data_IF_508310449467
#
_entry.id   IF_508310449467
#
_cell.length_a   1.000
_cell.length_b   1.000
_cell.length_c   1.000
_cell.angle_alpha   90.00
_cell.angle_beta   90.00
_cell.angle_gamma   90.00
#
_symmetry.space_group_name_H-M   'P 1'
#
loop_
_entity.id
_entity.type
_entity.pdbx_description
1 polymer ?
#
# COMPACT_ATOMS: atom_id res chain seq x y z
N UNK A 1 -17.80 -12.28 3.52
CA UNK A 1 -17.09 -12.21 4.63
C UNK A 1 -18.45 -12.87 5.88
N UNK A 2 -18.91 -12.10 6.32
CA UNK A 2 -20.47 -12.08 6.58
C UNK A 2 -21.19 -13.07 5.79
N UNK A 3 -21.92 -13.19 4.66
CA UNK A 3 -22.68 -13.88 4.28
C UNK A 3 -21.94 -15.55 4.34
N UNK A 4 -20.96 -15.71 3.96
CA UNK A 4 -20.35 -16.81 4.29
C UNK A 4 -20.81 -17.67 5.89
N UNK A 5 -20.32 -16.95 6.78
CA UNK A 5 -20.07 -17.12 8.19
C UNK A 5 -21.84 -16.68 8.71
N UNK A 6 -23.08 -16.11 8.11
CA UNK A 6 -24.18 -16.52 8.21
C UNK A 6 -24.78 -17.57 7.43
N UNK A 7 -23.91 -18.20 7.06
CA UNK A 7 -24.33 -19.80 6.06
C UNK A 7 -25.77 -19.16 5.07
N UNK A 8 -25.18 -17.66 4.13
CA UNK A 8 -26.13 -17.17 3.50
C UNK A 8 -25.86 -17.40 1.79
N UNK A 9 -24.76 -17.49 1.85
CA UNK A 9 -23.93 -18.02 0.47
C UNK A 9 -25.19 -18.95 -0.15
N UNK A 10 -25.06 -18.49 -2.02
CA UNK A 10 -25.90 -19.19 -3.24
C UNK A 10 -25.28 -20.61 -3.31
N UNK A 11 -25.98 -21.56 -3.91
CA UNK A 11 -25.81 -22.75 -4.02
C UNK A 11 -24.22 -22.88 -5.20
N UNK A 12 -23.51 -23.45 -4.76
CA UNK A 12 -22.36 -23.11 -5.89
C UNK A 12 -21.23 -21.87 -5.59
N UNK A 13 -21.50 -21.19 -4.67
CA UNK A 13 -20.73 -20.42 -4.25
C UNK A 13 -19.57 -20.63 -3.25
N UNK A 14 -18.62 -21.24 -2.98
CA UNK A 14 -17.35 -21.71 -2.30
C UNK A 14 -16.37 -20.65 -1.92
N UNK A 15 -16.39 -19.83 -1.07
CA UNK A 15 -15.22 -18.59 -1.47
C UNK A 15 -13.42 -19.59 -1.07
N UNK A 16 -13.64 -20.43 -0.43
CA UNK A 16 -12.17 -21.64 -0.64
C UNK A 16 -11.62 -21.86 -1.57
N UNK A 17 -12.48 -22.33 -2.71
CA UNK A 17 -12.22 -23.25 -3.85
C UNK A 17 -11.41 -21.68 -4.89
N UNK A 18 -11.06 -20.59 -4.35
CA UNK A 18 -10.74 -19.46 -4.94
C UNK A 18 -9.52 -19.16 -4.03
N UNK A 19 -9.14 -19.85 -2.66
CA UNK A 19 -8.21 -19.38 -1.92
C UNK A 19 -7.24 -20.30 -1.49
N UNK A 20 -7.32 -21.74 -2.23
CA UNK A 20 -6.64 -22.88 -1.77
C UNK A 20 -5.43 -22.58 -2.13
N UNK A 21 -3.98 -22.30 -1.30
CA UNK A 21 -2.79 -22.25 -2.04
C UNK A 21 -2.34 -23.19 -3.12
N UNK A 22 -1.90 -22.40 -3.65
CA UNK A 22 -1.00 -23.64 -4.82
C UNK A 22 0.17 -24.06 -4.29
N UNK A 23 0.45 -26.04 -4.87
CA UNK A 23 2.02 -25.94 -3.84
C UNK A 23 3.32 -25.48 -5.07
N UNK A 24 3.49 -24.59 -4.20
CA UNK A 24 4.76 -23.97 -4.45
C UNK A 24 5.76 -24.32 -3.72
N UNK A 25 7.16 -24.40 -4.57
CA UNK A 25 8.32 -24.58 -3.87
C UNK A 25 9.31 -23.68 -2.48
N UNK A 26 9.32 -24.62 -1.42
CA UNK A 26 9.53 -24.08 -0.32
C UNK A 26 10.61 -25.07 0.16
N UNK A 27 11.26 -24.69 1.05
CA UNK A 27 12.05 -23.29 1.32
C UNK A 27 12.31 -22.99 0.53
N UNK A 28 13.10 -21.74 0.30
CA UNK A 28 13.18 -20.55 -0.89
C UNK A 28 14.71 -21.29 -1.38
N UNK A 29 15.09 -21.66 -2.86
CA UNK A 29 16.23 -21.34 -3.20
C UNK A 29 16.69 -19.96 -3.23
N UNK A 30 18.12 -20.14 -2.51
CA UNK A 30 18.49 -19.23 -2.38
C UNK A 30 20.17 -19.33 -3.54
N UNK A 31 20.50 -18.12 -3.90
CA UNK A 31 21.63 -17.80 -4.61
C UNK A 31 22.74 -17.76 -3.92
N UNK A 32 24.61 -18.42 -3.92
CA UNK A 32 25.21 -18.26 -3.41
C UNK A 32 25.79 -17.13 -3.13
N UNK A 33 27.21 -16.80 -2.95
CA UNK A 33 27.52 -15.26 -2.63
C UNK A 33 28.34 -15.26 -4.07
N UNK A 34 29.04 -16.74 -4.88
CA UNK A 34 29.46 -16.36 -5.89
C UNK A 34 28.50 -15.74 -6.71
N UNK A 35 27.18 -16.41 -7.34
CA UNK A 35 26.71 -16.02 -7.92
C UNK A 35 25.96 -14.82 -7.53
N UNK A 36 25.20 -14.23 -6.62
CA UNK A 36 25.37 -12.82 -6.55
C UNK A 36 26.53 -11.95 -6.88
N UNK A 37 27.59 -12.83 -6.64
CA UNK A 37 28.74 -11.45 -7.23
C UNK A 37 28.92 -11.17 -8.96
N UNK A 38 29.17 -12.65 -9.31
CA UNK A 38 28.66 -12.53 -10.56
C UNK A 38 27.98 -12.11 -11.65
N UNK A 39 26.45 -11.57 -10.91
CA UNK A 39 25.36 -10.69 -10.99
C UNK A 39 25.60 -9.52 -11.12
N UNK A 40 26.90 -8.89 -10.39
CA UNK A 40 26.72 -8.07 -10.56
C UNK A 40 27.25 -7.11 -12.31
N UNK A 41 27.75 -7.97 -12.62
CA UNK A 41 27.97 -7.55 -14.17
C UNK A 41 26.57 -7.13 -14.68
N UNK A 42 25.37 -7.70 -14.33
CA UNK A 42 24.54 -7.61 -14.62
C UNK A 42 23.76 -5.58 -14.46
N UNK A 43 23.21 -5.25 -15.98
CA UNK A 43 23.07 -3.51 -16.11
C UNK A 43 21.11 -3.04 -14.56
N UNK A 44 22.50 -2.95 -13.54
CA UNK A 44 21.91 -2.23 -12.42
C UNK A 44 20.86 -3.25 -11.96
N UNK A 45 20.97 -4.77 -11.92
CA UNK A 45 19.64 -5.39 -11.42
C UNK A 45 20.16 -5.72 -10.18
N UNK A 46 21.61 -6.31 -9.71
CA UNK A 46 21.72 -6.96 -8.32
C UNK A 46 21.82 -5.53 -7.05
N UNK A 47 22.64 -4.35 -7.70
CA UNK A 47 22.32 -2.80 -7.14
C UNK A 47 20.92 -3.19 -6.74
N UNK A 48 20.06 -2.82 -7.41
CA UNK A 48 18.23 -2.73 -7.22
C UNK A 48 18.11 -4.07 -6.50
N UNK A 49 18.01 -4.89 -6.88
CA UNK A 49 17.63 -6.34 -5.74
C UNK A 49 17.98 -6.36 -4.65
N UNK A 50 18.98 -5.16 -4.07
CA UNK A 50 20.11 -5.36 -2.77
C UNK A 50 19.79 -3.86 -2.26
N UNK A 51 19.97 -2.75 -2.62
CA UNK A 51 20.61 -1.61 -2.64
C UNK A 51 19.29 -0.40 -2.70
N UNK A 52 18.95 -0.34 -4.07
CA UNK A 52 18.00 0.95 -4.79
C UNK A 52 17.09 1.05 -3.83
N UNK A 53 15.94 2.11 -4.65
CA UNK A 53 14.49 2.43 -4.73
C UNK A 53 13.08 1.62 -4.34
N UNK A 54 14.26 0.14 -5.05
CA UNK A 54 13.02 -1.32 -5.44
C UNK A 54 13.56 -1.91 -4.22
N UNK A 55 14.81 -2.02 -3.66
CA UNK A 55 14.61 -2.84 -2.58
C UNK A 55 14.66 -1.83 -1.34
N UNK A 56 14.71 -0.59 -0.93
CA UNK A 56 14.44 0.25 0.30
C UNK A 56 12.40 0.20 0.31
N UNK A 57 12.32 0.57 -1.02
CA UNK A 57 10.65 1.21 -1.14
C UNK A 57 9.49 -0.26 -1.58
N UNK A 58 10.14 -0.30 -2.94
CA UNK A 58 9.18 -1.60 -3.67
C UNK A 58 8.57 -2.73 -2.76
N UNK A 59 10.17 -3.22 -1.66
CA UNK A 59 9.65 -4.44 -1.25
C UNK A 59 9.25 -4.45 0.16
N UNK A 60 8.85 -2.81 0.52
CA UNK A 60 8.39 -2.29 2.08
C UNK A 60 6.99 -3.29 1.70
N UNK A 61 6.03 -3.77 1.03
CA UNK A 61 5.04 -4.49 1.26
C UNK A 61 5.13 -5.92 1.24
N UNK A 62 6.39 -6.51 1.89
CA UNK A 62 6.83 -7.73 2.35
C UNK A 62 7.49 -7.89 3.79
N UNK A 63 7.65 -6.18 4.26
CA UNK A 63 8.01 -6.04 5.56
C UNK A 63 7.87 -7.28 6.79
N UNK A 64 6.35 -7.62 6.58
CA UNK A 64 5.68 -7.86 7.83
C UNK A 64 5.80 -9.92 7.61
N UNK A 65 6.57 -10.30 6.65
CA UNK A 65 7.16 -11.55 6.64
C UNK A 65 8.86 -11.37 7.15
N UNK A 66 9.60 -10.34 7.29
CA UNK A 66 11.16 -9.68 7.45
C UNK A 66 11.26 -10.69 9.14
N UNK A 67 10.43 -11.24 9.72
CA UNK A 67 10.45 -12.02 10.96
C UNK A 67 11.11 -13.12 10.84
N UNK A 68 10.61 -14.08 9.28
CA UNK A 68 11.20 -15.80 9.21
C UNK A 68 12.14 -15.42 7.99
N UNK A 69 11.87 -14.41 6.85
CA UNK A 69 12.44 -14.26 6.19
C UNK A 69 13.18 -12.87 5.75
N UNK A 70 14.31 -12.81 6.06
CA UNK A 70 14.86 -11.15 6.30
C UNK A 70 15.00 -10.26 5.12
N UNK A 71 14.99 -8.57 4.67
CA UNK A 71 14.39 -8.28 3.53
C UNK A 71 15.73 -8.53 2.65
N UNK A 72 16.92 -8.84 3.52
CA UNK A 72 18.15 -9.15 2.34
C UNK A 72 18.26 -10.39 1.30
N UNK A 73 17.55 -11.56 2.47
CA UNK A 73 17.06 -12.89 1.73
C UNK A 73 16.31 -12.63 0.85
N UNK A 74 15.10 -11.99 1.23
CA UNK A 74 14.07 -11.65 -0.18
C UNK A 74 14.60 -11.11 -1.24
N UNK A 75 15.94 -10.46 -1.17
CA UNK A 75 16.31 -9.38 -2.21
C UNK A 75 17.54 -10.53 -3.59
N UNK A 76 17.93 -10.86 -2.80
CA UNK A 76 18.97 -12.26 -2.71
C UNK A 76 17.43 -13.46 -4.01
N UNK A 77 16.64 -13.55 -2.84
CA UNK A 77 16.12 -14.76 -3.88
C UNK A 77 15.02 -13.95 -5.35
N UNK A 78 14.45 -12.73 -5.19
CA UNK A 78 14.09 -11.89 -6.12
C UNK A 78 14.95 -11.94 -7.25
N UNK A 79 16.51 -11.68 -6.87
CA UNK A 79 17.81 -11.57 -8.02
C UNK A 79 17.67 -12.71 -8.95
N UNK A 80 17.97 -14.10 -8.09
CA UNK A 80 17.97 -15.34 -8.56
C UNK A 80 16.65 -15.51 -9.42
N UNK A 81 15.93 -15.20 -9.03
CA UNK A 81 14.23 -15.54 -9.75
C UNK A 81 14.39 -14.46 -10.90
N UNK A 82 14.97 -13.58 -11.14
CA UNK A 82 14.91 -12.63 -12.39
C UNK A 82 15.88 -13.69 -13.12
N UNK A 83 17.21 -13.43 -12.78
CA UNK A 83 18.06 -14.26 -13.46
C UNK A 83 17.80 -15.51 -14.22
N UNK A 84 17.79 -16.87 -13.17
CA UNK A 84 17.39 -18.19 -13.78
C UNK A 84 15.91 -18.36 -13.75
N UNK A 85 14.86 -18.07 -13.45
CA UNK A 85 13.87 -18.28 -13.19
C UNK A 85 13.15 -17.43 -14.26
N UNK A 86 13.04 -16.09 -14.66
CA UNK A 86 12.76 -15.39 -15.52
C UNK A 86 13.90 -15.10 -16.87
N UNK A 87 15.16 -15.77 -17.06
CA UNK A 87 15.86 -16.09 -18.07
C UNK A 87 16.44 -14.88 -18.05
N UNK A 88 16.40 -13.81 -17.47
CA UNK A 88 17.05 -12.12 -17.94
C UNK A 88 18.50 -12.66 -18.18
N UNK A 89 19.79 -12.85 -17.91
CA UNK A 89 20.89 -13.30 -18.54
C UNK A 89 21.05 -13.87 -19.85
N UNK A 90 21.27 -13.61 -20.94
CA UNK A 90 21.62 -13.96 -22.02
C UNK A 90 20.57 -13.92 -22.56
N UNK A 91 19.21 -12.90 -22.52
CA UNK A 91 18.49 -12.91 -23.14
C UNK A 91 18.07 -12.02 -24.56
N UNK A 92 18.89 -11.37 -24.05
CA UNK A 92 18.70 -9.39 -25.04
C UNK A 92 18.58 -8.64 -24.57
N UNK A 93 17.81 -8.92 -23.07
CA UNK A 93 17.15 -7.89 -21.96
C UNK A 93 18.70 -7.07 -21.28
N UNK A 94 19.55 -7.45 -20.98
CA UNK A 94 20.54 -6.84 -20.40
C UNK A 94 21.15 -6.05 -21.68
N UNK A 95 21.18 -5.73 -22.95
CA UNK A 95 21.90 -5.08 -24.02
C UNK A 95 21.05 -4.32 -23.50
N UNK A 96 19.37 -4.14 -23.52
CA UNK A 96 18.79 -3.56 -23.44
C UNK A 96 18.63 -2.44 -22.51
N UNK A 97 18.42 -3.06 -21.35
CA UNK A 97 19.27 -2.17 -20.00
C UNK A 97 20.13 -1.66 -20.21
N UNK A 98 21.64 -1.95 -20.89
CA UNK A 98 22.62 -1.49 -20.81
C UNK A 98 22.07 0.08 -21.75
N UNK A 99 21.69 -0.24 -22.94
CA UNK A 99 21.83 1.24 -23.94
C UNK A 99 20.29 2.27 -23.20
N UNK A 100 19.11 1.89 -22.18
CA UNK A 100 18.30 2.26 -21.54
C UNK A 100 19.17 3.33 -21.08
N UNK A 101 20.26 2.63 -19.92
CA UNK A 101 21.18 3.18 -18.77
C UNK A 101 22.18 4.31 -18.90
N UNK A 102 22.92 4.05 -20.56
CA UNK A 102 24.19 4.10 -21.25
C UNK A 102 22.91 6.23 -21.69
N UNK A 103 22.04 6.16 -22.69
CA UNK A 103 21.19 6.99 -23.06
C UNK A 103 20.32 8.10 -22.43
N UNK A 104 19.31 7.29 -21.64
CA UNK A 104 18.55 7.79 -20.60
C UNK A 104 19.20 7.78 -19.16
N UNK A 105 19.85 7.26 -18.56
CA UNK A 105 20.13 7.49 -16.95
C UNK A 105 18.86 6.73 -16.20
N UNK A 106 19.57 6.22 -14.81
CA UNK A 106 19.16 5.48 -14.30
C UNK A 106 18.04 5.99 -13.29
N UNK A 107 18.00 7.18 -13.26
CA UNK A 107 17.44 8.36 -12.28
C UNK A 107 15.80 8.53 -12.13
N UNK A 108 15.27 9.53 -11.44
CA UNK A 108 13.93 9.73 -11.73
C UNK A 108 13.45 11.03 -12.73
N UNK A 109 14.63 11.32 -12.84
CA UNK A 109 14.21 12.56 -14.27
C UNK A 109 14.19 12.25 -15.93
N UNK A 110 14.01 10.67 -16.00
CA UNK A 110 14.32 10.34 -17.33
C UNK A 110 12.92 9.96 -17.68
N UNK A 111 12.84 9.66 -19.28
CA UNK A 111 11.30 9.95 -19.83
C UNK A 111 10.71 8.59 -19.35
N UNK A 112 9.16 8.72 -19.47
CA UNK A 112 8.87 8.31 -18.88
C UNK A 112 8.65 6.34 -19.66
N UNK A 113 9.58 6.66 -20.94
CA UNK A 113 8.79 5.01 -21.66
C UNK A 113 10.38 4.64 -21.82
N UNK A 114 11.69 4.84 -21.47
CA UNK A 114 12.54 4.81 -20.66
C UNK A 114 12.57 4.19 -19.79
N UNK A 115 12.15 2.96 -19.65
CA UNK A 115 11.55 1.92 -18.53
C UNK A 115 12.70 0.67 -19.19
N UNK A 116 13.78 0.10 -18.01
CA UNK A 116 14.46 -1.24 -17.77
C UNK A 116 13.73 -2.74 -17.83
N UNK A 117 14.07 -3.12 -18.64
CA UNK A 117 12.88 -4.68 -18.62
C UNK A 117 13.16 -5.32 -17.13
N UNK A 118 14.75 -5.29 -17.07
CA UNK A 118 14.97 -6.27 -15.68
C UNK A 118 13.60 -5.32 -14.35
N UNK A 119 13.74 -4.01 -14.81
CA UNK A 119 12.57 -3.64 -13.10
C UNK A 119 11.37 -4.00 -13.28
N UNK A 120 11.03 -4.86 -14.20
CA UNK A 120 9.85 -5.13 -14.70
C UNK A 120 9.75 -6.58 -14.19
N UNK A 121 10.92 -7.37 -14.51
CA UNK A 121 11.02 -8.75 -14.21
C UNK A 121 11.50 -8.66 -12.60
N UNK A 122 11.87 -7.80 -11.89
CA UNK A 122 12.27 -7.71 -10.57
C UNK A 122 10.62 -7.56 -9.83
N UNK A 123 9.57 -6.62 -10.51
CA UNK A 123 8.00 -6.40 -10.16
C UNK A 123 7.48 -8.16 -9.84
N UNK A 124 7.62 -8.51 -11.35
CA UNK A 124 7.23 -9.82 -11.11
C UNK A 124 8.00 -11.41 -9.98
N UNK A 125 8.99 -11.10 -9.77
CA UNK A 125 9.40 -12.14 -8.81
C UNK A 125 9.32 -11.95 -7.51
N UNK A 126 8.48 -10.28 -7.25
CA UNK A 126 8.42 -9.45 -5.95
C UNK A 126 6.97 -10.46 -5.59
N UNK A 127 6.06 -10.08 -7.02
CA UNK A 127 4.64 -11.10 -6.66
C UNK A 127 5.22 -12.62 -6.11
N UNK A 128 5.84 -13.02 -6.96
CA UNK A 128 5.87 -14.49 -7.05
C UNK A 128 6.73 -14.58 -5.17
N UNK A 129 7.52 -14.08 -5.33
CA UNK A 129 8.08 -14.16 -3.73
C UNK A 129 6.62 -13.79 -2.76
N UNK A 130 5.86 -12.66 -2.74
CA UNK A 130 4.58 -12.23 -1.88
C UNK A 130 3.96 -13.51 -1.98
N UNK A 131 3.29 -14.34 -2.97
CA UNK A 131 3.00 -15.60 -2.99
C UNK A 131 3.57 -16.39 -2.07
N UNK A 132 4.56 -17.13 -2.67
CA UNK A 132 5.14 -18.02 -1.22
C UNK A 132 5.27 -17.92 0.37
N UNK A 133 5.51 -16.65 0.62
CA UNK A 133 5.71 -15.83 1.79
C UNK A 133 3.84 -15.86 2.04
N UNK A 134 3.25 -16.07 1.46
CA UNK A 134 1.73 -15.96 2.11
C UNK A 134 0.90 -18.01 2.46
N UNK A 135 1.91 -18.57 1.64
CA UNK A 135 1.21 -19.85 1.21
C UNK A 135 2.39 -20.71 2.55
N UNK A 136 3.27 -20.11 3.00
CA UNK A 136 4.53 -20.89 3.51
C UNK A 136 4.61 -20.23 5.04
N UNK A 137 4.37 -19.01 5.15
CA UNK A 137 4.91 -18.28 6.41
C UNK A 137 3.58 -17.20 6.48
N UNK A 138 3.45 -17.43 7.97
CA UNK A 138 2.30 -16.44 8.80
C UNK A 138 2.72 -15.03 8.76
N UNK A 139 1.45 -14.65 8.45
CA UNK A 139 2.15 -12.92 8.09
C UNK A 139 1.95 -12.30 9.59
N UNK A 140 3.32 -11.45 10.11
CA UNK A 140 2.79 -10.85 11.24
C UNK A 140 2.14 -9.84 11.21
N UNK A 141 1.26 -9.47 12.24
CA UNK A 141 0.05 -8.52 12.21
C UNK A 141 0.64 -7.48 13.04
N UNK A 142 0.05 -6.60 12.98
CA UNK A 142 0.42 -5.41 14.19
C UNK A 142 -1.04 -5.62 15.26
N UNK A 143 -0.36 -5.85 16.84
CA UNK A 143 -1.20 -5.96 17.66
C UNK A 143 -2.67 -5.15 17.79
N UNK A 144 -2.78 -3.91 17.06
CA UNK A 144 -3.92 -3.40 16.94
C UNK A 144 -4.72 -3.99 15.78
N UNK A 145 -4.53 -4.62 14.97
CA UNK A 145 -5.21 -5.18 14.04
C UNK A 145 -6.10 -6.50 14.37
N UNK A 146 -7.39 -6.39 14.22
CA UNK A 146 -8.49 -7.41 14.69
C UNK A 146 -7.85 -8.96 14.11
N UNK A 147 -7.82 -9.87 14.15
CA UNK A 147 -7.96 -11.09 13.81
C UNK A 147 -9.14 -11.29 12.70
N UNK A 148 -8.68 -11.68 11.43
CA UNK A 148 -9.25 -11.71 10.33
C UNK A 148 -10.32 -12.83 10.37
N UNK A 149 -11.26 -12.65 9.80
CA UNK A 149 -12.20 -14.10 10.27
C UNK A 149 -12.04 -15.04 8.90
N UNK A 150 -10.91 -14.54 7.99
CA UNK A 150 -10.66 -15.48 6.91
C UNK A 150 -9.00 -15.23 6.05
N UNK A 151 -8.01 -15.83 5.66
CA UNK A 151 -6.78 -15.62 5.27
C UNK A 151 -7.34 -14.21 4.33
N UNK A 152 -6.92 -13.04 4.54
CA UNK A 152 -6.49 -11.99 4.00
C UNK A 152 -5.84 -12.17 2.71
N UNK A 153 -6.58 -11.33 1.21
CA UNK A 153 -5.73 -11.81 0.14
C UNK A 153 -4.46 -10.62 0.24
N UNK A 154 -3.44 -11.15 -0.44
CA UNK A 154 -2.75 -10.56 -0.26
C UNK A 154 -2.00 -9.08 -1.30
N UNK A 155 -1.24 -8.63 -0.74
CA UNK A 155 -0.47 -7.53 -1.19
C UNK A 155 -1.82 -6.16 -2.84
N UNK A 156 -3.25 -6.02 -1.45
CA UNK A 156 -4.21 -5.73 -1.82
C UNK A 156 -4.03 -3.89 -3.09
N UNK A 157 -3.08 -3.12 -2.24
CA UNK A 157 -2.48 -1.93 -2.48
C UNK A 157 -1.79 -2.11 -3.38
N UNK A 158 -1.06 -2.83 -3.62
CA UNK A 158 0.33 -3.15 -4.76
C UNK A 158 -0.47 -3.72 -6.12
N UNK A 159 -1.53 -4.28 -5.80
CA UNK A 159 -2.34 -4.98 -6.99
C UNK A 159 -2.84 -3.73 -7.93
N UNK A 160 -1.56 -3.56 -9.27
CA UNK A 160 -1.88 -2.58 -10.13
C UNK A 160 -2.88 -3.05 -11.51
N UNK A 161 -3.11 -4.41 -11.49
CA UNK A 161 -4.04 -4.94 -12.40
C UNK A 161 -4.79 -6.46 -11.93
N UNK A 162 -5.74 -5.76 -11.45
CA UNK A 162 -6.78 -7.26 -11.21
C UNK A 162 -8.12 -7.07 -12.12
N UNK A 163 -7.75 -8.86 -12.83
CA UNK A 163 -8.39 -9.06 -13.63
C UNK A 163 -9.85 -9.31 -13.23
N UNK A 164 -10.07 -9.62 -12.25
CA UNK A 164 -11.25 -10.25 -11.69
C UNK A 164 -11.68 -9.10 -11.21
N UNK A 165 -11.33 -7.32 -10.67
CA UNK A 165 -11.83 -6.72 -10.41
C UNK A 165 -12.46 -5.55 -11.59
N UNK A 166 -13.46 -5.37 -11.85
CA UNK A 166 -14.44 -4.45 -12.29
C UNK A 166 -13.23 -2.93 -12.78
N UNK A 167 -13.05 -2.14 -14.07
CA UNK A 167 -12.00 -1.43 -13.94
C UNK A 167 -12.79 0.18 -13.62
N UNK A 168 -14.17 0.11 -13.00
CA UNK A 168 -14.89 0.70 -12.05
C UNK A 168 -14.56 0.99 -10.79
N UNK A 169 -14.35 -0.25 -9.85
CA UNK A 169 -14.13 -0.54 -8.43
C UNK A 169 -12.50 0.54 -8.61
N UNK A 170 -12.05 0.53 -9.33
CA UNK A 170 -10.09 0.34 -9.29
C UNK A 170 -10.19 2.02 -9.80
N UNK A 171 -10.68 2.95 -9.82
CA UNK A 171 -10.63 4.04 -10.13
C UNK A 171 -11.33 5.47 -9.44
N UNK A 172 -12.00 5.07 -8.29
CA UNK A 172 -12.41 6.12 -7.24
C UNK A 172 -11.48 6.65 -5.84
N UNK A 173 -10.27 7.01 -6.52
CA UNK A 173 -9.55 7.76 -5.49
C UNK A 173 -10.48 9.45 -5.72
N UNK A 174 -11.26 9.48 -6.38
CA UNK A 174 -12.46 10.71 -6.35
C UNK A 174 -13.40 10.98 -4.89
N UNK A 175 -13.02 11.07 -4.75
CA UNK A 175 -13.77 12.18 -2.96
C UNK A 175 -15.25 11.62 -3.23
N UNK A 176 -15.32 11.15 -2.89
CA UNK A 176 -17.64 10.55 -2.76
C UNK A 176 -17.95 12.30 -2.29
N UNK A 177 -18.81 12.26 -2.18
CA UNK A 177 -19.53 13.32 -1.48
C UNK A 177 -20.08 13.08 -0.55
N UNK A 178 -19.11 13.66 0.69
CA UNK A 178 -18.65 13.59 2.29
C UNK A 178 -20.03 14.12 2.81
N UNK A 179 -21.19 14.03 2.44
CA UNK A 179 -22.02 14.77 2.73
C UNK A 179 -22.62 15.08 4.02
N UNK A 180 -21.91 13.31 4.76
CA UNK A 180 -21.54 13.45 6.57
C UNK A 180 -21.11 14.30 7.28
N UNK A 181 -20.37 15.29 6.65
CA UNK A 181 -19.24 15.65 7.64
C UNK A 181 -19.59 17.52 6.97
N UNK A 182 -20.87 17.88 8.14
CA UNK A 182 -21.27 19.23 8.04
C UNK A 182 -20.40 20.45 8.40
N UNK A 183 -19.10 20.11 8.41
CA UNK A 183 -18.30 21.52 8.56
C UNK A 183 -16.56 20.79 7.93
N UNK A 184 -16.03 22.31 7.57
CA UNK A 184 -14.72 21.82 7.03
C UNK A 184 -13.46 22.81 8.08
N UNK A 185 -12.26 22.59 8.00
CA UNK A 185 -11.62 23.21 8.24
C UNK A 185 -10.88 24.00 7.07
N UNK A 186 -10.95 25.78 7.56
CA UNK A 186 -10.40 26.36 6.35
C UNK A 186 -8.74 26.90 6.35
N UNK A 187 -7.84 25.87 5.10
CA UNK A 187 -6.39 26.27 5.60
C UNK A 187 -5.74 27.09 4.30
N UNK A 188 -6.99 28.08 3.99
CA UNK A 188 -6.74 28.72 3.19
C UNK A 188 -6.27 30.48 3.66
N UNK A 189 -7.27 30.58 4.50
CA UNK A 189 -7.40 31.47 5.35
C UNK A 189 -6.24 32.24 5.86
N UNK A 190 -5.30 31.14 6.20
CA UNK A 190 -4.01 31.44 7.16
C UNK A 190 -2.69 31.29 6.06
N UNK A 191 -3.05 31.19 4.87
CA UNK A 191 -2.06 30.54 3.83
C UNK A 191 -0.51 31.17 3.92
N UNK A 192 -0.53 32.57 3.91
CA UNK A 192 0.31 33.69 4.44
C UNK A 192 0.94 33.80 5.65
N UNK A 193 0.48 33.31 7.05
CA UNK A 193 1.03 33.05 8.15
C UNK A 193 1.96 32.38 8.45
N UNK A 194 3.12 32.86 9.09
CA UNK A 194 4.15 31.68 9.51
C UNK A 194 3.47 30.28 10.44
N UNK A 195 4.27 29.35 10.42
CA UNK A 195 3.53 28.06 11.10
C UNK A 195 3.40 28.02 12.12
N UNK A 196 4.55 28.44 12.98
CA UNK A 196 3.94 28.95 14.36
C UNK A 196 2.76 29.72 14.86
N UNK A 197 2.66 30.71 13.80
CA UNK A 197 1.47 31.65 14.05
C UNK A 197 0.38 31.06 14.15
N UNK A 198 -0.16 30.11 12.49
CA UNK A 198 -1.16 29.49 12.18
C UNK A 198 -1.89 28.49 13.12
N UNK A 199 -0.72 28.01 13.84
CA UNK A 199 -1.24 26.72 14.97
C UNK A 199 -1.80 27.45 16.01
N UNK A 200 -1.67 28.58 16.39
CA UNK A 200 -2.79 29.54 17.09
C UNK A 200 -3.98 29.91 16.83
N UNK A 201 -4.23 29.68 16.08
CA UNK A 201 -5.56 30.29 15.22
C UNK A 201 -6.68 29.20 15.70
N UNK A 202 -7.77 29.51 15.71
CA UNK A 202 -8.94 28.50 15.57
C UNK A 202 -10.35 29.11 15.25
N UNK A 203 -10.29 30.12 14.68
CA UNK A 203 -11.02 30.61 13.99
C UNK A 203 -10.75 30.04 12.05
N UNK A 204 -10.22 29.24 11.88
CA UNK A 204 -10.19 28.27 10.74
C UNK A 204 -10.23 26.90 11.29
N UNK A 205 -10.73 26.68 12.60
CA UNK A 205 -10.81 25.37 13.01
C UNK A 205 -12.66 25.22 12.62
N UNK A 206 -13.30 24.11 12.14
CA UNK A 206 -14.84 23.65 11.92
C UNK A 206 -15.12 23.56 13.02
N UNK A 207 -16.56 24.32 12.92
CA UNK A 207 -17.56 24.61 14.46
C UNK A 207 -18.12 23.45 14.38
N UNK A 208 -17.57 22.55 15.68
CA UNK A 208 -17.61 21.12 16.25
C UNK A 208 -18.96 20.94 15.87
N UNK A 209 -19.96 21.86 16.91
CA UNK A 209 -21.45 21.79 16.93
C UNK A 209 -22.37 21.04 15.37
N UNK A 210 -21.40 21.87 14.41
CA UNK A 210 -21.69 21.38 13.22
C UNK A 210 -21.80 19.80 12.86
N UNK A 211 -20.41 19.66 13.54
CA UNK A 211 -20.05 18.09 12.61
C UNK A 211 -20.80 16.84 13.83
N UNK A 212 -21.53 17.65 14.95
CA UNK A 212 -22.34 16.54 15.55
C UNK A 212 -23.81 17.15 15.30
N UNK A 213 -24.38 17.92 14.62
CA UNK A 213 -26.15 18.48 14.28
C UNK A 213 -26.14 16.85 13.46
N UNK A 214 -27.58 16.91 13.59
CA UNK A 214 -28.51 15.97 12.41
C UNK A 214 -28.36 15.77 11.18
N UNK A 215 -28.19 15.02 10.20
CA UNK A 215 -28.16 15.12 8.71
C UNK A 215 -29.17 15.16 8.36
N UNK A 216 -29.75 15.55 6.99
CA UNK A 216 -30.89 14.44 6.83
C UNK A 216 -30.30 14.34 5.43
N UNK A 217 -30.94 13.11 4.79
CA UNK A 217 -30.24 12.52 3.64
C UNK A 217 -31.53 11.10 3.14
N UNK A 218 -31.98 11.39 1.73
CA UNK A 218 -32.80 9.99 2.11
C UNK A 218 -34.25 10.38 2.40
N UNK A 219 -34.19 11.18 2.63
CA UNK A 219 -35.83 11.29 3.70
C UNK A 219 -35.00 10.60 5.23
N UNK A 220 -33.95 10.06 5.64
CA UNK A 220 -33.96 9.72 6.89
C UNK A 220 -32.54 11.06 7.43
N UNK A 221 -32.97 10.81 9.03
CA UNK A 221 -32.18 11.42 9.90
C UNK A 221 -30.93 10.60 9.92
N UNK A 222 -30.13 11.18 10.39
CA UNK A 222 -28.21 10.49 10.45
C UNK A 222 -27.69 11.83 12.00
N UNK A 223 -27.09 10.98 12.53
CA UNK A 223 -26.03 11.42 13.21
C UNK A 223 -24.42 11.05 13.49
N UNK A 224 -23.81 11.56 13.26
CA UNK A 224 -22.25 11.29 13.53
C UNK A 224 -22.22 10.30 14.54
N UNK A 225 -22.08 9.42 14.56
CA UNK A 225 -21.34 9.01 16.24
C UNK A 225 -19.86 8.66 15.98
N UNK A 226 -19.34 8.49 15.10
CA UNK A 226 -17.59 8.34 14.99
C UNK A 226 -17.20 9.04 13.75
N UNK A 227 -16.25 9.86 13.85
CA UNK A 227 -15.72 10.21 12.67
C UNK A 227 -14.52 11.11 12.64
N UNK A 228 -13.28 10.40 11.60
CA UNK A 228 -12.12 10.96 12.14
C UNK A 228 -11.78 11.98 11.06
N UNK A 229 -12.56 13.54 10.61
CA UNK A 229 -12.20 14.10 9.44
C UNK A 229 -10.61 14.60 9.67
N UNK A 230 -9.97 14.45 8.05
CA UNK A 230 -8.70 15.19 8.57
C UNK A 230 -8.58 15.96 6.95
N UNK A 231 -8.01 17.47 7.53
CA UNK A 231 -7.90 18.55 6.60
C UNK A 231 -6.22 18.65 6.19
N UNK A 232 -6.00 18.97 4.94
CA UNK A 232 -4.66 19.10 4.89
C UNK A 232 -3.95 17.47 3.98
N UNK A 233 -2.72 18.05 3.17
CA UNK A 233 -1.91 16.71 3.02
C UNK A 233 -0.58 17.29 2.45
N UNK A 234 0.28 16.57 2.64
CA UNK A 234 1.37 16.73 2.43
C UNK A 234 1.53 16.83 0.89
N UNK A 235 2.13 18.00 -0.09
CA UNK A 235 2.25 17.69 -0.92
C UNK A 235 3.36 16.57 -1.96
N UNK A 236 2.25 16.16 -3.18
CA UNK A 236 2.78 14.52 -3.35
C UNK A 236 4.43 14.67 -4.00
N UNK A 237 4.99 15.80 -3.37
CA UNK A 237 6.43 15.76 -4.48
C UNK A 237 7.15 15.83 -2.91
N UNK A 238 6.32 16.19 -1.92
CA UNK A 238 7.33 16.62 -0.58
C UNK A 238 8.05 14.94 -0.54
N UNK A 239 9.22 15.33 0.88
CA UNK A 239 9.71 14.56 1.53
C UNK A 239 9.03 14.15 2.26
N UNK A 240 9.39 13.13 2.70
CA UNK A 240 8.54 11.76 4.03
C UNK A 240 8.50 13.09 5.29
N UNK A 241 9.69 13.69 5.71
CA UNK A 241 9.92 14.80 6.92
C UNK A 241 9.54 16.00 6.56
N UNK A 242 9.04 16.66 5.32
CA UNK A 242 8.44 17.64 5.14
C UNK A 242 7.30 18.09 6.00
N UNK A 243 7.62 19.44 6.15
CA UNK A 243 6.55 19.89 7.63
C UNK A 243 5.24 20.46 6.38
N UNK A 244 4.20 20.15 6.95
CA UNK A 244 3.06 20.40 6.43
C UNK A 244 1.49 20.84 7.48
N UNK A 245 1.00 21.58 7.24
CA UNK A 245 -0.35 21.95 7.75
C UNK A 245 -1.28 20.89 7.82
N UNK A 246 -2.17 20.69 9.15
CA UNK A 246 -3.05 19.74 8.90
C UNK A 246 -3.81 19.63 10.04
N UNK A 247 -5.21 19.62 9.77
CA UNK A 247 -6.14 20.02 11.35
C UNK A 247 -7.07 18.68 10.86
N UNK A 248 -6.70 18.41 12.05
CA UNK A 248 -7.31 16.35 12.63
C UNK A 248 -8.28 16.42 13.60
N UNK A 249 -9.86 16.46 13.27
CA UNK A 249 -10.94 16.27 14.69
C UNK A 249 -10.83 14.84 14.70
N UNK A 250 -11.08 14.51 16.23
CA UNK A 250 -11.85 13.15 16.38
C UNK A 250 -13.03 13.21 17.04
N UNK A 251 -13.91 12.60 16.53
CA UNK A 251 -15.54 12.50 16.88
C UNK A 251 -15.31 11.00 17.18
N UNK A 252 -15.50 11.19 18.70
CA UNK A 252 -15.72 9.19 19.41
C UNK A 252 -17.52 9.58 20.07
N UNK A 253 -18.12 9.13 19.77
CA UNK A 253 -18.76 8.64 21.02
C UNK A 253 -19.16 7.47 21.71
N UNK A 254 -19.85 7.89 23.40
CA UNK A 254 -19.63 6.57 24.40
C UNK A 254 -21.05 6.29 24.31
N UNK A 255 -21.49 4.75 24.47
CA UNK A 255 -22.96 4.75 25.50
C UNK A 255 -22.48 4.61 26.87
N UNK A 256 -23.47 5.37 27.77
CA UNK A 256 -23.13 5.70 28.62
C UNK A 256 -24.51 5.03 29.44
N UNK A 257 -24.66 4.33 31.04
CA UNK A 257 -25.55 4.23 31.58
C UNK A 257 -26.77 5.37 31.42
N UNK A 258 -27.81 5.37 31.62
CA UNK A 258 -28.69 6.84 31.73
C UNK A 258 -28.55 7.54 32.97
N UNK A 259 -28.11 6.73 34.37
CA UNK A 259 -27.98 7.22 35.76
C UNK A 259 -26.48 8.17 35.63
N UNK A 260 -25.46 8.05 34.37
CA UNK A 260 -24.43 8.62 34.88
C UNK A 260 -24.51 9.81 34.48
N UNK A 261 -25.49 10.78 33.85
CA UNK A 261 -25.11 11.29 33.06
C UNK A 261 -26.47 12.88 34.16
N UNK A 262 -25.48 14.00 34.28
CA UNK A 262 -26.67 14.70 35.33
C UNK A 262 -26.11 15.92 34.54
#
# INVERSE_FOLDING_TARGET
ELANELDVLPDGCDPELSMQPISTEWPLDLPSDEEVEHWNQLPKLAYSCLYDDFFIYSMECLRQWGHAVPKGTMGKWILKQVVDGLAYEGSGCEQYDRYILANYGGGRGREKWAERIGKKYQWIAMYQLASRLHDNVERKRDSWTPEPQRTPLILLEERKLDLTLPSNIAHNEGRGDVWWIGSSADLHSGKELPDAEWVMRQDDLPALEKLLSVLERDGQQWRLLVSYPSWGRPDEDAGWNSPYRQVWVHVESYVVPKNIVT
#
